data_IF_685320750509
#
_entry.id   IF_685320750509
#
_cell.length_a   1.000
_cell.length_b   1.000
_cell.length_c   1.000
_cell.angle_alpha   90.00
_cell.angle_beta   90.00
_cell.angle_gamma   90.00
#
_symmetry.space_group_name_H-M   'P 1'
#
loop_
_entity.id
_entity.type
_entity.pdbx_description
1 polymer ?
#
# COMPACT_ATOMS: atom_id res chain seq x y z
N UNK A 1 78.16 42.23 20.69
CA UNK A 1 79.17 40.91 20.39
C UNK A 1 79.21 39.22 20.16
N UNK A 2 79.06 38.83 19.22
CA UNK A 2 78.46 38.88 18.34
C UNK A 2 77.22 37.36 17.98
N UNK A 3 76.22 36.64 17.30
CA UNK A 3 76.17 36.52 15.59
C UNK A 3 75.71 35.15 16.04
N UNK A 4 75.19 33.99 14.80
CA UNK A 4 74.80 34.33 13.85
C UNK A 4 73.22 33.41 13.58
N UNK A 5 72.14 34.34 12.85
CA UNK A 5 71.49 34.59 11.62
C UNK A 5 71.31 33.77 11.10
N UNK A 6 69.55 33.26 10.69
CA UNK A 6 69.24 33.43 9.03
C UNK A 6 68.24 32.93 9.36
N UNK A 7 66.62 34.10 9.09
CA UNK A 7 65.80 33.97 9.04
C UNK A 7 65.11 33.26 7.14
N UNK A 8 64.18 32.21 7.45
CA UNK A 8 63.55 31.55 6.19
C UNK A 8 62.58 32.42 5.55
N UNK A 9 62.41 32.98 4.18
CA UNK A 9 61.71 33.85 3.74
C UNK A 9 60.54 32.99 3.18
N UNK A 10 59.12 33.44 2.97
CA UNK A 10 58.54 33.02 1.46
C UNK A 10 58.68 32.35 0.46
N UNK A 11 58.11 31.93 0.44
CA UNK A 11 58.03 31.83 -1.52
C UNK A 11 56.68 31.15 -1.61
N UNK A 12 55.70 32.34 -2.36
CA UNK A 12 54.74 31.30 -3.16
C UNK A 12 54.78 30.72 -4.34
N UNK A 13 54.17 29.53 -4.38
CA UNK A 13 54.23 28.29 -5.55
C UNK A 13 53.83 29.22 -6.42
N UNK A 14 55.03 29.30 -6.89
CA UNK A 14 54.61 29.60 -8.62
C UNK A 14 54.17 29.13 -9.79
N UNK A 15 52.72 29.63 -10.62
CA UNK A 15 52.32 29.67 -11.87
C UNK A 15 53.57 29.42 -12.35
N UNK A 16 53.98 28.35 -12.48
CA UNK A 16 54.68 27.65 -13.41
C UNK A 16 54.13 26.93 -15.07
N UNK A 17 53.64 28.33 -15.95
CA UNK A 17 53.38 28.61 -17.06
C UNK A 17 54.88 28.23 -18.06
N UNK A 18 55.63 27.71 -17.87
CA UNK A 18 56.03 26.70 -18.63
C UNK A 18 55.26 26.94 -20.13
N UNK A 19 56.25 27.33 -21.51
CA UNK A 19 55.15 27.02 -22.60
C UNK A 19 54.66 25.48 -22.62
N UNK A 20 53.24 25.29 -22.62
CA UNK A 20 52.59 24.01 -22.78
C UNK A 20 52.36 24.44 -24.09
N UNK A 21 53.48 23.63 -24.83
CA UNK A 21 53.71 23.24 -26.04
C UNK A 21 52.33 22.97 -26.87
N UNK A 22 51.84 23.53 -28.02
CA UNK A 22 50.65 23.30 -28.24
C UNK A 22 50.57 22.43 -29.42
N UNK A 23 50.55 20.91 -28.83
CA UNK A 23 50.89 19.97 -29.56
C UNK A 23 48.84 19.77 -29.85
N UNK A 24 48.81 20.06 -31.40
CA UNK A 24 48.28 20.59 -31.83
C UNK A 24 47.04 19.20 -31.58
N UNK A 25 45.69 19.72 -31.02
CA UNK A 25 44.76 18.79 -31.17
C UNK A 25 44.27 17.59 -32.38
N UNK A 26 45.18 17.94 -33.08
CA UNK A 26 45.16 17.27 -34.43
C UNK A 26 45.79 15.55 -34.52
N UNK A 27 46.89 15.47 -32.81
CA UNK A 27 47.82 13.94 -32.96
C UNK A 27 47.00 13.32 -31.68
N UNK A 28 45.85 13.51 -31.43
CA UNK A 28 45.39 12.64 -30.50
C UNK A 28 44.65 11.42 -30.52
N UNK A 29 45.57 10.07 -30.34
CA UNK A 29 44.49 9.00 -30.59
C UNK A 29 43.38 8.75 -29.14
N UNK A 30 42.31 8.55 -29.37
CA UNK A 30 41.18 8.25 -27.97
C UNK A 30 41.21 6.67 -27.86
N UNK A 31 41.00 6.72 -26.76
CA UNK A 31 40.69 5.17 -25.77
C UNK A 31 39.70 4.57 -25.50
N UNK A 32 39.58 3.32 -25.58
CA UNK A 32 38.30 2.92 -25.00
C UNK A 32 38.72 2.26 -23.47
N UNK A 33 39.69 2.66 -22.44
CA UNK A 33 39.71 2.46 -20.92
C UNK A 33 38.54 2.23 -20.39
N UNK A 34 38.51 0.85 -19.86
CA UNK A 34 37.13 0.89 -18.80
C UNK A 34 37.73 1.38 -17.62
N UNK A 35 36.61 1.61 -17.01
CA UNK A 35 37.05 2.88 -15.58
C UNK A 35 37.67 1.91 -14.79
N UNK A 36 37.63 0.32 -14.63
CA UNK A 36 38.28 -0.58 -13.48
C UNK A 36 39.87 -0.32 -14.01
N UNK A 37 40.34 0.28 -15.06
CA UNK A 37 41.53 0.26 -15.92
C UNK A 37 42.07 1.80 -16.30
N UNK A 38 41.31 2.43 -15.43
CA UNK A 38 41.68 4.37 -15.20
C UNK A 38 43.11 4.55 -14.77
N UNK A 39 43.26 3.49 -13.44
CA UNK A 39 44.64 4.24 -13.26
C UNK A 39 45.83 3.23 -13.71
N UNK A 40 45.57 2.53 -14.45
CA UNK A 40 46.57 1.52 -15.53
C UNK A 40 47.04 2.29 -16.53
N UNK A 41 46.01 2.99 -17.08
CA UNK A 41 45.94 3.72 -18.09
C UNK A 41 47.33 5.05 -18.16
N UNK A 42 46.35 5.46 -16.74
CA UNK A 42 47.09 6.67 -16.79
C UNK A 42 48.39 6.37 -16.22
N UNK A 43 48.82 5.52 -15.44
CA UNK A 43 50.45 4.87 -15.27
C UNK A 43 51.45 4.83 -16.73
N UNK A 44 50.71 4.15 -17.61
CA UNK A 44 50.53 4.23 -19.38
C UNK A 44 50.98 5.20 -19.99
N UNK A 45 50.65 6.52 -19.40
CA UNK A 45 50.80 7.71 -19.85
C UNK A 45 49.43 8.63 -20.17
N UNK A 46 48.17 8.00 -20.22
CA UNK A 46 47.40 8.15 -20.91
C UNK A 46 46.62 9.13 -20.01
N UNK A 47 45.99 10.49 -21.25
CA UNK A 47 44.99 11.46 -20.41
C UNK A 47 43.91 11.34 -20.71
N UNK A 48 42.89 12.33 -19.74
CA UNK A 48 41.69 12.42 -19.35
C UNK A 48 40.97 13.80 -20.17
N UNK A 49 40.61 13.89 -21.64
CA UNK A 49 39.76 14.58 -21.98
C UNK A 49 38.54 15.51 -21.90
N UNK A 50 38.77 16.58 -20.66
CA UNK A 50 37.17 17.13 -20.29
C UNK A 50 36.70 17.15 -21.21
N UNK A 51 36.65 17.69 -22.32
CA UNK A 51 35.95 18.12 -23.43
C UNK A 51 34.79 16.54 -24.41
N UNK A 52 35.74 15.75 -24.55
CA UNK A 52 35.29 15.06 -25.17
C UNK A 52 35.28 13.81 -24.10
N UNK A 53 34.94 14.09 -23.26
CA UNK A 53 34.46 12.86 -21.64
C UNK A 53 35.34 11.64 -22.48
N UNK A 54 36.81 11.49 -22.72
CA UNK A 54 37.55 10.15 -23.12
C UNK A 54 39.10 10.41 -22.83
N UNK A 55 39.20 9.06 -22.77
CA UNK A 55 41.30 8.63 -22.33
C UNK A 55 41.78 9.27 -24.05
N UNK A 56 42.76 9.75 -23.96
CA UNK A 56 43.43 9.82 -24.96
C UNK A 56 44.79 9.63 -24.99
N UNK A 57 45.89 9.11 -25.52
CA UNK A 57 47.03 8.85 -25.65
C UNK A 57 47.75 10.12 -26.61
N UNK A 58 48.55 10.70 -25.89
CA UNK A 58 48.90 12.42 -26.27
C UNK A 58 50.48 12.17 -27.27
N UNK A 59 50.94 10.98 -27.17
CA UNK A 59 52.36 10.41 -28.10
C UNK A 59 51.88 9.18 -28.78
N UNK A 60 52.31 9.05 -30.04
CA UNK A 60 52.85 7.43 -30.58
C UNK A 60 53.53 6.59 -29.49
N UNK A 61 54.24 6.95 -28.84
CA UNK A 61 54.95 6.05 -27.97
C UNK A 61 53.83 5.62 -26.90
N UNK A 62 52.49 6.89 -26.18
CA UNK A 62 51.76 5.97 -25.37
C UNK A 62 50.73 5.66 -26.00
N UNK A 63 50.65 5.43 -27.82
CA UNK A 63 49.77 4.86 -27.84
C UNK A 63 49.87 3.69 -28.19
N UNK A 64 51.18 3.36 -28.36
CA UNK A 64 51.99 1.65 -28.07
C UNK A 64 51.71 1.27 -26.69
N UNK A 65 51.92 1.72 -25.93
CA UNK A 65 51.75 1.54 -24.34
C UNK A 65 50.42 0.92 -24.57
N UNK A 66 49.65 2.17 -24.91
CA UNK A 66 48.30 2.19 -24.61
C UNK A 66 47.36 0.57 -25.60
N UNK A 67 47.73 0.31 -26.80
CA UNK A 67 47.59 -0.54 -28.12
C UNK A 67 46.14 -1.03 -27.34
N UNK A 68 46.18 -1.92 -26.38
CA UNK A 68 44.97 -2.58 -25.45
C UNK A 68 43.77 -2.00 -25.53
N UNK A 69 43.54 -0.54 -25.70
CA UNK A 69 42.88 0.28 -25.70
C UNK A 69 42.34 0.96 -26.36
N UNK A 70 43.37 0.50 -27.16
CA UNK A 70 43.07 1.62 -28.89
C UNK A 70 42.16 1.13 -29.64
N UNK A 71 41.13 2.63 -29.86
CA UNK A 71 39.93 2.01 -30.79
C UNK A 71 40.64 2.95 -32.03
N UNK A 72 40.60 2.31 -33.22
CA UNK A 72 40.91 2.57 -34.41
C UNK A 72 39.44 3.44 -34.52
N UNK A 73 39.92 4.78 -34.81
CA UNK A 73 39.07 6.06 -34.82
C UNK A 73 37.55 5.69 -34.46
N UNK A 74 37.33 5.01 -33.56
CA UNK A 74 35.87 5.15 -32.92
C UNK A 74 35.91 5.49 -31.25
N UNK A 75 36.01 6.29 -30.89
CA UNK A 75 35.99 6.70 -29.51
C UNK A 75 34.55 5.58 -28.88
N UNK A 76 34.24 4.48 -28.07
CA UNK A 76 33.17 4.19 -27.29
C UNK A 76 32.62 5.40 -26.87
N UNK A 77 30.98 5.68 -27.29
CA UNK A 77 30.25 6.75 -27.23
C UNK A 77 30.10 6.64 -25.83
N UNK A 78 30.33 7.99 -25.75
CA UNK A 78 30.35 8.56 -24.34
C UNK A 78 28.99 8.02 -23.80
N UNK A 79 28.19 6.51 -22.41
CA UNK A 79 27.61 5.85 -21.84
C UNK A 79 26.20 6.97 -21.97
N UNK A 80 25.80 6.97 -22.68
CA UNK A 80 24.22 7.62 -23.34
C UNK A 80 23.90 7.72 -22.18
N UNK A 81 23.22 9.06 -22.13
CA UNK A 81 22.49 10.22 -21.20
C UNK A 81 21.21 9.49 -21.23
N UNK A 82 21.34 8.14 -20.59
CA UNK A 82 19.98 7.55 -20.09
C UNK A 82 18.54 8.66 -18.81
N UNK A 83 17.61 9.28 -19.97
CA UNK A 83 16.77 10.05 -19.28
C UNK A 83 15.59 9.26 -18.51
N UNK A 84 15.48 9.56 -16.95
CA UNK A 84 15.07 8.93 -16.16
C UNK A 84 13.34 9.02 -16.40
N UNK A 85 12.72 10.49 -16.83
CA UNK A 85 11.70 10.44 -17.11
C UNK A 85 11.18 9.50 -18.29
N UNK A 86 11.98 9.73 -19.46
CA UNK A 86 11.35 8.83 -20.28
C UNK A 86 11.41 7.53 -20.24
N UNK A 87 12.35 7.07 -19.11
CA UNK A 87 12.48 5.64 -18.78
C UNK A 87 11.14 5.25 -18.01
N UNK A 88 10.89 6.24 -16.95
CA UNK A 88 9.60 5.96 -15.92
C UNK A 88 8.16 5.88 -16.67
N UNK A 89 8.09 6.91 -17.73
CA UNK A 89 7.55 7.20 -18.92
C UNK A 89 7.24 5.73 -19.63
N UNK A 90 8.45 5.12 -20.12
CA UNK A 90 7.66 3.53 -20.84
C UNK A 90 7.71 2.88 -20.50
N UNK A 91 8.19 2.45 -19.02
CA UNK A 91 8.23 1.78 -17.74
C UNK A 91 6.85 1.40 -17.83
N UNK A 92 6.01 2.85 -17.50
CA UNK A 92 4.52 3.01 -16.96
C UNK A 92 3.59 2.53 -18.49
N UNK A 93 4.04 2.58 -19.50
CA UNK A 93 3.37 2.06 -20.77
C UNK A 93 3.46 0.66 -20.74
N UNK A 94 4.74 0.16 -20.64
CA UNK A 94 4.53 -1.15 -20.29
C UNK A 94 3.90 -1.88 -19.86
N UNK A 95 3.66 -1.20 -18.35
CA UNK A 95 2.67 -1.85 -16.89
C UNK A 95 1.46 -1.84 -17.95
N UNK A 96 1.00 -0.99 -18.73
CA UNK A 96 -0.20 -1.04 -19.31
C UNK A 96 -1.04 0.34 -19.22
N UNK A 97 -0.20 1.32 -18.69
CA UNK A 97 -0.96 2.81 -17.92
C UNK A 97 -0.85 3.59 -20.06
N UNK A 98 -2.41 4.36 -19.77
CA UNK A 98 -2.52 4.69 -21.05
C UNK A 98 -2.01 6.47 -20.94
N UNK A 99 -0.56 6.41 -21.10
CA UNK A 99 0.39 7.80 -20.23
C UNK A 99 0.42 8.26 -22.01
N UNK A 100 -0.23 10.05 -21.76
CA UNK A 100 0.23 10.84 -23.23
C UNK A 100 0.92 11.50 -22.57
N UNK A 101 2.54 11.74 -23.41
CA UNK A 101 3.49 11.96 -23.21
C UNK A 101 4.78 11.70 -22.02
N UNK A 102 5.12 12.40 -21.32
CA UNK A 102 5.70 11.97 -20.15
C UNK A 102 5.08 11.80 -19.00
N UNK A 103 5.54 11.49 -17.93
CA UNK A 103 5.20 11.29 -16.62
C UNK A 103 5.54 12.61 -16.30
N UNK A 104 4.66 12.88 -15.08
CA UNK A 104 5.40 13.78 -14.64
C UNK A 104 5.69 13.28 -12.58
N UNK A 105 7.14 13.36 -12.61
CA UNK A 105 8.07 13.21 -11.47
C UNK A 105 7.80 13.94 -9.96
N UNK A 106 7.10 14.93 -10.16
CA UNK A 106 7.07 16.07 -9.17
C UNK A 106 6.74 15.81 -7.58
N UNK A 107 6.63 14.12 -7.49
CA UNK A 107 6.53 13.77 -5.91
C UNK A 107 4.90 13.96 -5.39
N UNK A 108 4.52 13.88 -6.68
CA UNK A 108 2.93 14.53 -6.79
C UNK A 108 1.92 12.63 -6.76
N UNK A 109 1.03 12.35 -6.45
CA UNK A 109 0.02 11.82 -6.99
C UNK A 109 -0.61 12.10 -8.17
N UNK A 110 -0.65 11.18 -9.18
CA UNK A 110 -1.26 11.47 -10.96
C UNK A 110 -2.57 10.64 -11.12
N UNK A 111 -3.34 10.80 -11.42
CA UNK A 111 -4.72 9.78 -12.13
C UNK A 111 -4.25 9.54 -13.40
N UNK A 112 -3.93 8.25 -13.66
CA UNK A 112 -4.05 7.65 -15.20
C UNK A 112 -4.81 6.81 -15.21
N UNK A 113 -5.40 6.27 -16.39
CA UNK A 113 -6.12 5.72 -17.12
C UNK A 113 -5.59 4.01 -17.28
N UNK A 114 -5.88 3.03 -17.40
CA UNK A 114 -5.48 1.99 -17.88
C UNK A 114 -5.63 1.56 -19.70
N UNK A 115 -4.77 0.96 -20.02
CA UNK A 115 -5.14 0.79 -21.64
C UNK A 115 -6.00 0.67 -22.34
N UNK A 116 -7.48 1.00 -22.76
CA UNK A 116 -8.52 0.70 -22.89
C UNK A 116 -9.83 0.59 -21.91
N UNK A 117 -9.19 1.47 -20.72
CA UNK A 117 -10.25 1.84 -20.15
C UNK A 117 -11.11 3.28 -20.37
N UNK A 118 -11.80 4.13 -19.89
CA UNK A 118 -12.24 5.30 -19.99
C UNK A 118 -11.63 6.09 -18.65
N UNK A 119 -12.11 5.03 -17.39
CA UNK A 119 -11.87 5.52 -16.20
C UNK A 119 -10.59 5.46 -16.04
N UNK A 120 -9.91 6.72 -14.81
CA UNK A 120 -8.62 6.67 -14.45
C UNK A 120 -8.51 5.22 -13.44
N UNK A 121 -8.02 4.40 -13.62
CA UNK A 121 -8.26 3.18 -12.66
C UNK A 121 -6.80 3.48 -11.87
N UNK A 122 -5.82 4.16 -12.36
CA UNK A 122 -4.58 4.01 -12.03
C UNK A 122 -4.12 5.13 -11.06
N UNK A 123 -2.70 5.18 -10.54
CA UNK A 123 -2.32 6.30 -9.97
C UNK A 123 -1.30 6.15 -9.88
N UNK A 124 -0.04 7.24 -9.95
CA UNK A 124 1.24 7.41 -10.16
C UNK A 124 1.98 8.22 -9.35
N UNK A 125 3.25 8.01 -8.54
CA UNK A 125 3.80 9.26 -8.09
C UNK A 125 5.69 8.50 -8.85
N UNK A 126 6.68 9.68 -9.36
CA UNK A 126 7.42 9.76 -9.44
C UNK A 126 8.54 10.89 -9.06
N UNK A 127 9.51 10.69 -8.29
CA UNK A 127 10.30 11.52 -7.85
C UNK A 127 11.44 11.51 -8.82
N UNK A 128 11.97 12.86 -9.48
CA UNK A 128 12.92 13.35 -10.12
C UNK A 128 14.01 13.82 -9.22
N UNK A 129 13.92 14.66 -8.23
CA UNK A 129 14.43 15.12 -7.10
C UNK A 129 15.53 14.11 -6.23
N UNK A 130 14.75 13.06 -6.20
CA UNK A 130 15.57 12.24 -5.18
C UNK A 130 16.76 11.61 -5.57
N UNK A 131 17.79 11.22 -4.88
CA UNK A 131 19.37 10.85 -4.81
C UNK A 131 18.93 9.76 -6.01
N UNK A 132 18.51 8.83 -5.92
CA UNK A 132 18.10 7.92 -7.26
C UNK A 132 16.53 8.66 -7.75
N UNK A 133 16.12 8.85 -8.96
CA UNK A 133 15.24 9.15 -9.59
C UNK A 133 14.43 7.77 -9.48
N UNK A 134 12.99 7.83 -8.61
CA UNK A 134 12.13 6.47 -8.52
C UNK A 134 11.04 6.66 -8.76
N UNK A 135 9.75 6.40 -9.07
CA UNK A 135 8.52 5.65 -9.25
C UNK A 135 7.63 5.15 -8.49
N UNK A 136 6.82 5.35 -7.49
CA UNK A 136 5.50 3.67 -7.85
C UNK A 136 4.42 3.94 -8.50
N UNK A 137 3.85 2.85 -9.03
CA UNK A 137 2.41 3.06 -9.74
C UNK A 137 1.08 2.28 -9.34
N UNK A 138 0.37 2.56 -8.76
CA UNK A 138 -1.54 1.96 -7.93
C UNK A 138 -1.68 1.41 -9.04
N UNK A 139 -2.03 0.42 -9.25
CA UNK A 139 -3.62 -0.12 -10.20
C UNK A 139 -4.53 -0.79 -9.04
N UNK A 140 -5.54 0.42 -9.19
CA UNK A 140 -6.71 0.22 -8.41
C UNK A 140 -7.70 -1.10 -8.63
N UNK A 141 -6.84 -1.94 -9.07
CA UNK A 141 -7.49 -3.36 -9.17
C UNK A 141 -6.48 -4.53 -8.54
N UNK A 142 -5.63 -3.96 -7.93
CA UNK A 142 -4.77 -4.72 -7.13
C UNK A 142 -3.36 -4.81 -7.11
N UNK A 143 -3.25 -4.30 -8.26
CA UNK A 143 -1.20 -4.21 -8.08
C UNK A 143 -0.78 -3.17 -7.65
N UNK A 144 0.39 -3.12 -7.05
CA UNK A 144 1.21 -2.03 -6.74
C UNK A 144 2.94 -2.67 -7.44
N UNK A 145 3.63 -1.20 -8.17
CA UNK A 145 4.54 -1.54 -8.83
C UNK A 145 5.64 -0.45 -8.23
N UNK A 146 6.94 -0.83 -8.28
CA UNK A 146 7.72 0.39 -8.04
C UNK A 146 9.13 0.10 -9.07
N UNK A 147 9.06 1.66 -9.63
CA UNK A 147 10.83 1.98 -10.54
C UNK A 147 11.55 2.59 -9.57
N UNK A 148 12.81 1.92 -10.21
CA UNK A 148 13.87 3.03 -9.68
C UNK A 148 15.19 3.06 -10.77
N UNK A 149 15.33 4.55 -11.09
CA UNK A 149 16.64 4.84 -12.09
C UNK A 149 18.15 3.93 -11.74
N UNK A 150 18.47 2.99 -12.22
CA UNK A 150 19.67 2.35 -11.85
C UNK A 150 20.90 3.09 -12.78
N UNK A 151 21.22 4.00 -13.48
CA UNK A 151 22.06 4.87 -13.92
C UNK A 151 22.92 6.03 -13.27
N UNK A 152 22.12 5.69 -11.91
CA UNK A 152 22.99 7.38 -11.06
C UNK A 152 24.30 6.00 -10.41
N UNK A 153 25.52 6.33 -10.25
CA UNK A 153 25.99 5.45 -9.47
C UNK A 153 26.78 6.85 -8.01
N UNK A 154 26.19 6.74 -7.27
CA UNK A 154 25.71 7.46 -6.31
C UNK A 154 27.32 7.10 -4.94
N UNK A 155 27.77 7.72 -4.41
CA UNK A 155 28.71 7.33 -3.09
C UNK A 155 27.63 6.81 -2.26
N UNK A 156 28.75 5.88 -1.23
CA UNK A 156 27.75 5.68 -0.06
C UNK A 156 27.75 6.88 0.81
N UNK A 157 27.96 7.88 0.75
CA UNK A 157 27.81 9.02 1.78
C UNK A 157 26.24 9.43 1.14
N UNK A 158 26.00 9.66 -0.14
CA UNK A 158 24.77 10.50 -1.15
C UNK A 158 23.98 9.57 -0.40
N UNK A 159 23.86 8.17 -0.80
CA UNK A 159 22.81 7.02 -0.16
C UNK A 159 22.15 7.14 0.95
N UNK A 160 23.11 7.27 2.14
CA UNK A 160 22.95 7.44 3.44
C UNK A 160 21.91 8.74 3.80
N UNK A 161 22.77 9.88 3.00
CA UNK A 161 21.65 10.93 3.42
C UNK A 161 20.41 11.15 2.92
N UNK A 162 20.44 10.72 1.64
CA UNK A 162 18.96 10.29 1.21
C UNK A 162 18.54 9.50 1.87
N UNK A 163 19.16 8.24 2.78
CA UNK A 163 17.57 7.35 3.09
C UNK A 163 17.70 8.57 4.58
N UNK A 164 18.47 8.96 5.08
CA UNK A 164 18.39 9.54 6.42
C UNK A 164 17.17 10.59 5.73
N UNK A 165 17.12 11.39 5.22
CA UNK A 165 16.25 12.47 4.74
C UNK A 165 14.85 11.75 4.35
N UNK A 166 14.94 10.73 3.73
CA UNK A 166 13.86 9.95 3.52
C UNK A 166 13.18 9.55 4.68
N UNK A 167 13.17 9.26 5.66
CA UNK A 167 13.34 8.73 7.25
C UNK A 167 12.32 10.02 7.66
N UNK A 168 13.44 11.18 8.12
CA UNK A 168 12.86 11.95 8.40
C UNK A 168 11.81 12.97 7.93
N UNK A 169 11.53 13.05 6.58
CA UNK A 169 10.15 13.55 5.68
C UNK A 169 9.47 12.39 5.92
N UNK A 170 9.31 11.32 6.15
CA UNK A 170 8.26 10.15 6.66
C UNK A 170 7.72 10.32 7.46
N UNK A 171 8.90 10.48 8.83
CA UNK A 171 8.35 11.14 10.24
C UNK A 171 7.59 12.28 10.27
N UNK A 172 7.92 13.71 9.81
CA UNK A 172 7.63 14.48 9.29
C UNK A 172 5.64 14.79 9.26
N UNK A 173 5.66 13.88 7.75
CA UNK A 173 4.30 13.79 7.11
C UNK A 173 3.31 12.63 8.15
N UNK A 174 3.99 12.06 8.85
CA UNK A 174 3.44 11.01 9.97
C UNK A 174 3.08 11.70 10.98
N UNK A 175 3.49 12.70 11.44
CA UNK A 175 3.26 13.16 12.51
C UNK A 175 2.63 14.85 11.93
N UNK A 176 2.37 15.11 10.58
CA UNK A 176 1.45 15.91 10.10
C UNK A 176 -0.04 14.89 9.82
N UNK A 177 0.20 13.91 9.50
CA UNK A 177 -1.46 13.29 9.44
C UNK A 177 -2.01 12.65 10.65
N UNK A 178 -1.00 12.36 11.46
CA UNK A 178 -1.67 12.29 13.35
C UNK A 178 -2.35 13.40 14.09
N UNK A 179 -1.62 14.87 13.87
CA UNK A 179 -2.17 15.83 14.23
C UNK A 179 -3.20 16.27 13.46
N UNK A 180 -3.80 15.90 11.81
CA UNK A 180 -4.71 16.59 10.97
C UNK A 180 -5.78 15.04 11.23
N UNK A 181 -5.32 13.91 11.63
CA UNK A 181 -6.24 13.02 12.23
C UNK A 181 -7.26 13.69 13.55
N UNK A 182 -6.17 13.71 14.39
CA UNK A 182 -6.54 14.42 15.91
C UNK A 182 -7.55 15.65 15.98
N UNK A 183 -7.54 16.55 15.06
CA UNK A 183 -8.25 17.92 14.26
C UNK A 183 -9.47 17.35 13.97
N UNK A 184 -9.75 15.95 13.03
CA UNK A 184 -10.76 15.72 12.28
C UNK A 184 -11.50 14.87 13.17
N UNK A 185 -10.98 14.16 14.21
CA UNK A 185 -11.79 13.27 15.53
C UNK A 185 -12.28 14.21 16.37
N UNK A 186 -12.08 15.64 16.50
CA UNK A 186 -12.88 16.59 17.10
C UNK A 186 -13.71 16.83 16.68
N UNK A 187 -13.23 17.24 15.46
CA UNK A 187 -14.61 17.75 14.28
C UNK A 187 -15.84 16.45 14.32
N UNK A 188 -15.36 15.53 14.27
CA UNK A 188 -16.48 14.55 14.03
C UNK A 188 -17.11 14.10 15.63
N UNK A 189 -16.30 14.53 16.37
CA UNK A 189 -17.39 14.80 17.41
C UNK A 189 -18.25 15.86 17.86
N UNK A 190 -17.81 17.10 17.60
CA UNK A 190 -18.85 17.88 17.49
C UNK A 190 -20.10 18.10 16.51
N UNK A 191 -19.75 17.29 15.31
CA UNK A 191 -20.70 17.03 14.51
C UNK A 191 -21.60 16.47 14.89
N UNK A 192 -21.04 14.62 15.09
CA UNK A 192 -21.86 14.01 15.85
C UNK A 192 -23.13 14.49 17.04
N UNK A 193 -22.69 15.02 17.88
CA UNK A 193 -22.94 15.26 18.81
C UNK A 193 -24.01 16.63 19.07
N UNK A 194 -23.70 17.33 18.13
CA UNK A 194 -24.70 18.19 17.20
C UNK A 194 -26.37 17.73 16.40
N UNK A 195 -26.07 16.29 15.72
CA UNK A 195 -27.26 15.50 15.46
C UNK A 195 -27.74 15.34 16.31
N UNK A 196 -28.90 16.11 16.22
CA UNK A 196 -30.43 15.48 17.21
C UNK A 196 -31.04 14.48 16.56
N UNK A 197 -31.08 14.08 15.58
CA UNK A 197 -32.19 13.04 14.62
C UNK A 197 -31.39 11.76 14.89
N UNK A 198 -32.17 10.30 14.91
CA UNK A 198 -31.61 9.32 14.09
C UNK A 198 -31.74 8.68 13.10
N UNK A 199 -31.16 8.64 12.37
CA UNK A 199 -31.91 8.13 10.88
C UNK A 199 -32.50 6.67 11.22
N UNK A 200 -33.84 6.80 10.08
CA UNK A 200 -34.69 5.25 10.09
C UNK A 200 -35.23 5.46 8.85
N UNK A 201 -35.34 4.56 8.19
CA UNK A 201 -36.09 4.22 6.85
C UNK A 201 -37.00 5.25 6.37
N UNK A 202 -38.17 5.78 7.55
CA UNK A 202 -38.94 6.86 7.37
C UNK A 202 -38.48 8.58 6.95
N UNK A 203 -37.10 8.46 6.78
CA UNK A 203 -36.54 9.73 6.83
C UNK A 203 -34.96 9.53 6.19
N UNK A 204 -34.60 8.92 5.76
CA UNK A 204 -33.23 8.53 5.25
C UNK A 204 -33.19 7.26 4.35
N UNK A 205 -33.26 7.88 2.87
CA UNK A 205 -33.13 7.52 1.44
C UNK A 205 -32.00 5.82 1.28
N UNK A 206 -31.40 6.05 1.74
CA UNK A 206 -30.70 5.14 1.83
C UNK A 206 -31.12 3.94 2.94
N UNK A 207 -31.23 3.96 3.75
CA UNK A 207 -32.08 3.24 4.98
C UNK A 207 -33.45 2.59 3.85
N UNK A 208 -34.14 3.66 3.66
CA UNK A 208 -35.59 3.04 2.73
C UNK A 208 -34.95 2.05 2.00
N UNK A 209 -34.52 2.81 0.79
CA UNK A 209 -33.84 1.97 -0.27
C UNK A 209 -33.03 0.35 0.21
N UNK A 210 -32.55 0.64 1.08
CA UNK A 210 -31.66 -1.05 1.59
C UNK A 210 -32.62 -1.79 2.42
N UNK A 211 -33.90 -1.37 3.01
CA UNK A 211 -34.99 -1.53 3.17
C UNK A 211 -34.34 -2.32 4.61
N UNK A 212 -33.33 -1.33 5.66
CA UNK A 212 -32.96 -1.91 6.54
C UNK A 212 -32.78 -1.08 7.94
N UNK A 213 -33.00 -1.05 9.29
CA UNK A 213 -33.34 -0.03 10.23
C UNK A 213 -32.01 0.62 10.29
N UNK A 214 -32.03 1.64 10.76
CA UNK A 214 -30.85 2.80 11.31
C UNK A 214 -30.30 2.03 13.05
N UNK A 215 -29.57 1.03 13.09
CA UNK A 215 -29.05 1.06 13.88
C UNK A 215 -27.52 1.86 14.48
N UNK A 216 -27.57 2.82 15.21
CA UNK A 216 -26.82 3.99 16.09
C UNK A 216 -26.29 4.92 15.28
N UNK A 217 -27.12 5.19 14.13
CA UNK A 217 -26.61 5.68 12.85
C UNK A 217 -27.55 7.30 13.13
N UNK A 218 -26.98 8.28 12.84
CA UNK A 218 -28.00 9.75 12.96
C UNK A 218 -28.07 10.48 11.72
N UNK A 219 -29.66 11.51 11.89
CA UNK A 219 -29.78 11.68 9.87
C UNK A 219 -28.50 13.20 10.01
N UNK A 220 -27.97 13.53 8.99
CA UNK A 220 -27.72 15.02 8.73
C UNK A 220 -28.91 15.93 8.01
N UNK A 221 -28.56 17.04 8.04
CA UNK A 221 -29.71 18.46 7.85
C UNK A 221 -30.04 17.90 6.42
N UNK A 222 -29.30 17.52 5.43
CA UNK A 222 -29.53 17.28 4.20
C UNK A 222 -30.31 15.62 3.87
N UNK A 223 -30.49 15.05 4.42
CA UNK A 223 -30.81 13.39 4.92
C UNK A 223 -30.00 12.60 4.27
N UNK A 224 -28.81 12.87 4.33
CA UNK A 224 -27.73 12.02 4.65
C UNK A 224 -27.96 10.99 6.05
N UNK A 225 -27.78 9.48 5.79
CA UNK A 225 -27.11 8.87 6.98
C UNK A 225 -25.94 9.24 7.64
N UNK A 226 -25.63 9.58 8.64
CA UNK A 226 -24.12 9.22 9.29
C UNK A 226 -23.77 7.90 10.02
N UNK A 227 -22.48 7.65 9.92
CA UNK A 227 -22.17 6.67 10.33
C UNK A 227 -21.05 7.04 11.39
N UNK A 228 -21.12 6.59 12.79
CA UNK A 228 -19.57 7.07 13.29
C UNK A 228 -18.38 6.22 13.38
N UNK A 229 -17.55 6.41 12.83
CA UNK A 229 -16.01 5.66 12.77
C UNK A 229 -15.18 5.67 14.16
N UNK A 230 -15.27 4.36 14.90
CA UNK A 230 -15.32 4.19 16.39
C UNK A 230 -13.59 3.07 16.22
N UNK A 231 -13.01 4.23 17.88
CA UNK A 231 -11.67 2.57 18.01
C UNK A 231 -12.35 1.78 18.83
N UNK A 232 -11.44 0.86 19.39
CA UNK A 232 -12.26 -0.28 20.51
C UNK A 232 -12.31 -0.05 21.25
N UNK A 233 -12.48 1.24 21.97
CA UNK A 233 -12.59 1.95 23.48
C UNK A 233 -13.84 2.48 23.02
N UNK A 234 -14.29 2.41 21.44
CA UNK A 234 -15.87 3.12 21.32
C UNK A 234 -15.80 4.89 21.07
N UNK A 235 -14.73 5.26 21.05
CA UNK A 235 -14.76 6.76 20.73
C UNK A 235 -14.53 7.25 19.44
N UNK A 236 -15.41 8.20 18.96
CA UNK A 236 -15.32 8.50 17.33
C UNK A 236 -14.11 9.36 17.33
N UNK A 237 -13.26 8.48 15.62
CA UNK A 237 -12.24 9.28 15.06
C UNK A 237 -12.79 9.89 14.05
N UNK A 238 -14.14 9.26 13.38
CA UNK A 238 -14.60 9.93 11.88
C UNK A 238 -15.64 10.16 11.70
N UNK A 239 -16.15 10.40 10.58
CA UNK A 239 -17.13 10.05 9.98
C UNK A 239 -17.70 9.12 8.77
N UNK A 240 -18.73 8.86 8.40
CA UNK A 240 -19.05 8.55 7.16
C UNK A 240 -20.17 8.78 6.72
N UNK A 241 -20.57 9.67 5.64
CA UNK A 241 -22.00 10.21 4.93
C UNK A 241 -22.36 9.59 4.23
N UNK A 242 -23.32 9.09 4.24
CA UNK A 242 -23.77 8.08 3.12
C UNK A 242 -25.54 8.58 2.80
N UNK A 243 -25.29 9.07 1.72
CA UNK A 243 -26.30 9.56 0.21
C UNK A 243 -26.21 8.76 -0.91
N UNK A 244 -26.08 9.44 -2.22
CA UNK A 244 -26.04 9.12 -3.55
C UNK A 244 -24.80 8.45 -3.38
N UNK A 245 -23.95 9.25 -2.83
CA UNK A 245 -22.28 8.59 -2.80
C UNK A 245 -21.97 8.70 -1.23
N UNK A 246 -20.97 8.11 -1.26
CA UNK A 246 -20.49 7.43 0.51
C UNK A 246 -19.10 8.30 0.58
N UNK A 247 -19.07 9.31 1.17
CA UNK A 247 -17.84 9.75 1.76
C UNK A 247 -17.55 10.26 3.13
N UNK A 248 -16.42 9.89 3.55
CA UNK A 248 -15.43 10.38 4.69
C UNK A 248 -15.24 11.35 5.27
N UNK A 249 -15.44 11.93 6.57
CA UNK A 249 -14.89 13.11 6.81
C UNK A 249 -13.37 13.70 6.45
N UNK A 250 -13.49 14.75 6.49
CA UNK A 250 -12.00 14.96 5.50
C UNK A 250 -11.40 14.80 6.41
N UNK A 251 -9.67 14.53 6.02
CA UNK A 251 -8.54 13.96 6.75
C UNK A 251 -8.80 12.89 8.58
N UNK A 252 -9.90 12.51 8.26
CA UNK A 252 -10.72 11.67 9.27
C UNK A 252 -9.75 9.96 8.79
N UNK A 253 -9.56 9.61 9.93
CA UNK A 253 -8.80 7.96 10.26
C UNK A 253 -10.22 7.24 9.65
N UNK A 254 -9.67 6.51 8.65
CA UNK A 254 -10.55 5.11 8.97
C UNK A 254 -9.95 3.90 8.69
N UNK A 255 -8.85 3.55 8.92
CA UNK A 255 -7.89 2.70 9.25
C UNK A 255 -7.76 1.96 10.79
N UNK A 256 -8.48 0.90 10.74
CA UNK A 256 -8.69 0.53 12.16
C UNK A 256 -10.05 0.69 12.91
N UNK A 257 -10.53 1.64 12.31
CA UNK A 257 -12.16 2.11 13.00
C UNK A 257 -13.38 1.30 12.36
N UNK A 258 -14.23 1.38 13.00
CA UNK A 258 -15.50 0.74 13.11
C UNK A 258 -16.46 1.52 13.13
N UNK A 259 -17.87 1.02 12.88
CA UNK A 259 -19.22 1.30 13.43
C UNK A 259 -19.74 -0.49 13.86
N UNK A 260 -19.98 0.06 15.54
CA UNK A 260 -20.45 -1.19 16.45
C UNK A 260 -22.06 -0.61 16.46
N UNK A 261 -22.77 -1.87 16.00
CA UNK A 261 -24.39 -2.25 16.40
C UNK A 261 -24.15 -3.32 17.69
N UNK A 262 -24.34 -2.28 18.63
CA UNK A 262 -24.48 -2.92 20.10
C UNK A 262 -25.24 -2.16 21.08
N UNK A 263 -26.96 -2.37 20.56
CA UNK A 263 -27.51 -1.51 21.37
C UNK A 263 -27.79 -1.76 23.22
N UNK A 264 -27.35 -2.89 23.53
CA UNK A 264 -26.74 -3.21 25.17
C UNK A 264 -25.35 -2.66 25.32
N UNK A 265 -24.78 -2.61 24.84
CA UNK A 265 -23.44 -1.86 24.94
C UNK A 265 -22.12 -3.10 25.29
N UNK A 266 -22.63 -4.24 24.99
CA UNK A 266 -22.03 -5.76 25.33
C UNK A 266 -20.50 -5.71 24.90
N UNK A 267 -19.78 -4.84 23.97
CA UNK A 267 -18.46 -4.48 23.77
C UNK A 267 -17.66 -3.17 24.61
N UNK A 268 -18.37 -2.98 25.86
CA UNK A 268 -17.77 -1.97 26.74
C UNK A 268 -16.76 -2.69 27.56
N UNK A 269 -15.75 -2.24 28.30
CA UNK A 269 -14.99 -2.47 29.18
C UNK A 269 -15.77 -3.19 30.48
N UNK A 270 -16.90 -3.18 30.62
CA UNK A 270 -17.51 -3.56 32.12
C UNK A 270 -17.91 -4.81 31.79
N UNK A 271 -18.49 -4.89 30.61
CA UNK A 271 -19.38 -6.49 30.53
C UNK A 271 -18.45 -7.85 30.21
N UNK A 272 -17.36 -7.13 29.70
CA UNK A 272 -16.21 -8.20 29.59
C UNK A 272 -16.95 -9.05 28.80
N UNK A 273 -16.76 -9.49 27.16
CA UNK A 273 -16.97 -10.26 26.35
C UNK A 273 -16.29 -11.32 26.54
N UNK A 274 -16.38 -12.85 26.52
CA UNK A 274 -15.69 -13.85 26.82
C UNK A 274 -16.35 -14.97 26.21
N UNK A 275 -15.76 -16.42 26.67
CA UNK A 275 -16.15 -17.37 26.35
C UNK A 275 -17.39 -17.81 25.97
N UNK A 276 -18.28 -18.14 24.65
CA UNK A 276 -19.63 -18.50 24.70
C UNK A 276 -20.20 -17.07 24.06
N UNK A 277 -19.67 -15.97 24.11
CA UNK A 277 -19.92 -14.81 23.07
C UNK A 277 -19.19 -14.98 22.12
N UNK A 278 -20.49 -14.10 21.14
CA UNK A 278 -20.55 -13.59 19.63
C UNK A 278 -20.30 -12.76 19.37
N UNK A 279 -19.02 -11.93 18.35
CA UNK A 279 -19.10 -10.71 17.58
C UNK A 279 -19.15 -11.46 16.00
N UNK A 280 -19.94 -10.42 15.16
CA UNK A 280 -20.23 -10.50 14.09
C UNK A 280 -19.65 -9.57 13.21
N UNK A 281 -18.79 -9.61 12.17
CA UNK A 281 -18.30 -8.21 11.11
C UNK A 281 -18.82 -8.71 10.02
N UNK A 282 -19.25 -7.48 9.98
CA UNK A 282 -19.81 -7.51 8.07
C UNK A 282 -18.92 -6.07 7.67
N UNK A 283 -18.66 -5.87 5.93
CA UNK A 283 -18.31 -4.68 5.21
C UNK A 283 -18.94 -3.92 5.29
N UNK A 284 -20.57 -4.12 4.85
CA UNK A 284 -21.23 -2.68 4.43
C UNK A 284 -22.89 -2.80 5.50
N UNK A 285 -22.64 -1.83 5.87
CA UNK A 285 -24.05 -1.56 6.88
C UNK A 285 -25.19 -2.17 6.72
N UNK A 286 -25.61 -2.50 5.56
CA UNK A 286 -26.72 -2.93 5.60
C UNK A 286 -26.72 -4.73 5.24
N UNK A 287 -25.55 -4.99 5.50
CA UNK A 287 -25.32 -6.79 5.92
C UNK A 287 -25.33 -6.70 6.99
N UNK A 288 -24.95 -5.56 8.21
CA UNK A 288 -24.18 -5.67 9.10
C UNK A 288 -26.09 -5.64 9.92
N UNK A 289 -26.88 -4.48 9.20
CA UNK A 289 -28.03 -4.20 10.06
C UNK A 289 -28.97 -5.52 9.77
N UNK A 290 -29.29 -6.21 8.83
CA UNK A 290 -29.65 -7.42 8.87
C UNK A 290 -28.98 -8.42 9.44
N UNK A 291 -27.69 -8.39 9.35
CA UNK A 291 -27.13 -9.97 10.61
C UNK A 291 -27.36 -9.88 12.09
N UNK A 292 -27.34 -8.77 12.22
CA UNK A 292 -27.71 -8.04 13.90
C UNK A 292 -29.25 -8.40 13.87
N UNK A 293 -30.24 -8.12 13.14
CA UNK A 293 -31.79 -8.58 12.77
C UNK A 293 -31.78 -9.93 13.19
N UNK A 294 -31.13 -10.68 12.68
CA UNK A 294 -30.69 -12.19 12.70
C UNK A 294 -30.70 -12.51 13.93
N UNK A 295 -30.11 -12.28 14.27
CA UNK A 295 -29.13 -12.82 15.63
C UNK A 295 -28.89 -12.29 16.91
N UNK A 296 -29.16 -10.60 16.91
CA UNK A 296 -29.22 -10.06 18.05
C UNK A 296 -27.88 -10.19 18.43
N UNK A 297 -27.15 -10.57 18.46
CA UNK A 297 -25.46 -10.12 18.39
C UNK A 297 -25.02 -9.04 18.23
N UNK A 298 -23.28 -8.59 19.03
CA UNK A 298 -22.55 -6.87 18.67
C UNK A 298 -22.42 -7.42 17.34
N UNK A 299 -22.38 -6.33 16.46
CA UNK A 299 -22.27 -6.57 15.12
C UNK A 299 -21.26 -5.63 14.67
N UNK A 300 -20.13 -5.71 14.27
CA UNK A 300 -18.94 -4.63 13.61
C UNK A 300 -18.92 -4.26 11.74
N UNK A 301 -19.20 -2.99 12.06
CA UNK A 301 -18.87 -3.00 10.38
C UNK A 301 -17.89 -2.10 9.86
N UNK A 302 -17.09 -2.75 8.92
CA UNK A 302 -15.72 -2.31 8.94
C UNK A 302 -15.86 -1.32 7.34
N UNK A 303 -16.07 -1.60 6.40
CA UNK A 303 -16.36 -0.33 5.45
C UNK A 303 -16.24 -0.47 4.59
N UNK A 304 -14.68 -1.48 4.46
CA UNK A 304 -14.14 -2.46 3.14
C UNK A 304 -13.04 -3.40 3.57
N UNK A 305 -13.00 -4.66 3.03
CA UNK A 305 -12.27 -5.51 3.31
C UNK A 305 -10.79 -5.35 3.21
N UNK A 306 -10.31 -4.34 3.09
CA UNK A 306 -8.68 -4.09 3.69
C UNK A 306 -8.87 -3.60 4.89
N UNK A 307 -9.88 -3.26 5.34
CA UNK A 307 -9.94 -2.52 6.74
C UNK A 307 -10.55 -3.87 7.74
N UNK A 308 -11.35 -4.71 7.18
CA UNK A 308 -11.67 -5.71 7.81
C UNK A 308 -10.73 -6.91 8.40
N UNK A 309 -9.68 -6.86 8.06
CA UNK A 309 -8.41 -7.71 8.55
C UNK A 309 -8.06 -7.07 9.83
N UNK A 310 -7.94 -5.92 9.79
CA UNK A 310 -7.18 -4.94 10.62
C UNK A 310 -7.87 -4.77 12.11
N UNK A 311 -9.43 -4.48 11.85
CA UNK A 311 -10.72 -4.00 12.84
C UNK A 311 -10.64 -5.87 13.57
N UNK A 312 -10.49 -6.86 12.93
CA UNK A 312 -10.94 -7.98 13.21
C UNK A 312 -9.27 -8.49 14.54
N UNK A 313 -8.32 -8.20 14.19
CA UNK A 313 -6.85 -8.23 15.05
C UNK A 313 -7.03 -7.25 16.29
N UNK A 314 -7.52 -6.15 16.07
CA UNK A 314 -7.49 -5.50 16.99
C UNK A 314 -8.73 -5.64 17.93
N UNK A 315 -9.85 -6.53 17.57
CA UNK A 315 -11.36 -7.05 18.31
C UNK A 315 -10.41 -8.24 18.91
N UNK A 316 -9.97 -9.01 18.67
CA UNK A 316 -9.05 -10.43 18.85
C UNK A 316 -7.89 -10.40 20.14
N UNK A 317 -7.69 -9.43 19.49
CA UNK A 317 -6.57 -8.79 21.15
C UNK A 317 -7.12 -7.83 22.30
N UNK A 318 -8.74 -7.41 22.14
CA UNK A 318 -9.24 -6.96 23.41
C UNK A 318 -10.14 -8.16 23.67
N UNK A 319 -10.69 -8.99 22.80
CA UNK A 319 -11.71 -10.23 23.37
C UNK A 319 -11.05 -11.24 22.66
N UNK A 320 -10.54 -12.19 23.50
CA UNK A 320 -9.24 -13.27 23.03
C UNK A 320 -10.28 -14.11 23.07
N UNK A 321 -11.32 -14.91 24.03
CA UNK A 321 -11.89 -15.54 23.89
C UNK A 321 -13.56 -15.57 23.32
N UNK A 322 -13.56 -14.90 22.30
CA UNK A 322 -14.97 -14.41 22.19
C UNK A 322 -15.11 -15.14 20.55
N UNK A 323 -16.55 -15.65 20.22
CA UNK A 323 -16.43 -15.89 18.55
C UNK A 323 -16.48 -15.18 18.00
N UNK A 324 -15.50 -15.22 16.78
CA UNK A 324 -15.60 -14.31 15.49
C UNK A 324 -16.30 -14.78 14.31
N UNK A 325 -17.22 -13.49 14.10
CA UNK A 325 -18.10 -14.70 12.74
C UNK A 325 -17.86 -13.39 11.60
N UNK A 326 -17.80 -13.95 10.39
CA UNK A 326 -17.00 -12.63 9.20
C UNK A 326 -18.59 -13.14 8.14
N UNK A 327 -19.45 -11.95 8.42
CA UNK A 327 -20.52 -11.95 7.32
C UNK A 327 -19.74 -11.15 6.29
N UNK A 328 -19.62 -12.44 5.04
CA UNK A 328 -19.17 -12.49 3.96
C UNK A 328 -20.21 -11.86 2.63
N UNK A 329 -20.07 -11.13 1.59
CA UNK A 329 -20.55 -10.71 0.51
C UNK A 329 -19.99 -11.78 -0.37
N UNK A 330 -20.65 -12.41 -0.93
CA UNK A 330 -20.59 -13.22 -2.48
C UNK A 330 -20.33 -12.46 -3.75
N UNK A 331 -18.76 -11.60 -3.99
CA UNK A 331 -19.26 -10.81 -5.09
C UNK A 331 -18.90 -11.67 -6.57
N UNK A 332 -19.83 -12.91 -6.27
CA UNK A 332 -19.89 -13.54 -7.71
C UNK A 332 -19.52 -13.42 -8.85
N UNK A 333 -20.09 -11.99 -9.03
CA UNK A 333 -19.84 -11.57 -10.85
C UNK A 333 -18.46 -11.14 -10.84
N UNK A 334 -17.38 -11.02 -10.08
CA UNK A 334 -16.37 -10.19 -10.33
C UNK A 334 -15.43 -11.35 -10.84
N UNK A 335 -15.42 -12.55 -10.53
CA UNK A 335 -14.59 -13.70 -11.52
C UNK A 335 -15.06 -13.70 -12.71
N UNK A 336 -16.72 -13.51 -12.80
CA UNK A 336 -16.96 -13.99 -14.76
C UNK A 336 -17.16 -12.60 -15.59
N UNK A 337 -16.16 -11.48 -15.22
CA UNK A 337 -15.68 -10.69 -16.01
C UNK A 337 -15.00 -11.05 -16.81
N UNK A 338 -15.11 -10.18 -17.91
CA UNK A 338 -13.72 -10.31 -19.31
C UNK A 338 -12.49 -10.39 -18.95
N UNK A 339 -12.04 -9.26 -18.40
CA UNK A 339 -10.74 -9.41 -17.18
C UNK A 339 -11.42 -9.83 -15.60
N UNK A 340 -10.76 -11.30 -15.48
CA UNK A 340 -11.67 -11.39 -14.08
C UNK A 340 -11.03 -10.65 -12.99
N UNK A 341 -12.00 -10.78 -11.92
CA UNK A 341 -11.43 -10.09 -10.88
C UNK A 341 -11.74 -11.37 -9.54
N UNK A 342 -10.76 -11.08 -8.13
CA UNK A 342 -11.45 -11.74 -7.19
C UNK A 342 -12.56 -11.21 -6.76
N UNK A 343 -12.61 -12.53 -5.94
CA UNK A 343 -14.50 -11.96 -5.62
C UNK A 343 -13.43 -11.93 -3.55
N UNK A 344 -13.57 -10.29 -3.67
CA UNK A 344 -13.06 -9.51 -2.76
C UNK A 344 -13.39 -9.99 -1.27
N UNK A 345 -15.04 -9.94 -1.29
CA UNK A 345 -15.50 -9.74 -0.21
C UNK A 345 -15.68 -11.41 0.75
N UNK A 346 -15.27 -12.10 -0.16
CA UNK A 346 -14.97 -14.08 0.52
C UNK A 346 -13.64 -13.41 0.84
N UNK A 347 -12.56 -13.61 -0.12
CA UNK A 347 -11.70 -13.40 0.18
C UNK A 347 -10.88 -12.56 1.55
N UNK A 348 -11.25 -11.23 1.64
CA UNK A 348 -10.96 -10.25 2.88
C UNK A 348 -11.46 -10.95 3.75
N UNK A 349 -12.52 -11.68 3.92
CA UNK A 349 -13.69 -12.93 5.47
C UNK A 349 -12.71 -13.73 5.21
N UNK A 350 -12.02 -14.46 4.71
CA UNK A 350 -11.71 -15.41 5.05
C UNK A 350 -10.20 -15.29 5.13
N UNK A 351 -9.45 -13.89 5.07
CA UNK A 351 -8.20 -13.78 5.30
C UNK A 351 -8.45 -13.16 7.02
N UNK A 352 -8.97 -12.35 7.02
CA UNK A 352 -9.50 -11.72 8.54
C UNK A 352 -10.03 -13.18 9.21
N UNK A 353 -10.78 -14.19 8.79
CA UNK A 353 -11.22 -15.46 9.57
C UNK A 353 -9.92 -16.06 10.49
N UNK A 354 -8.66 -16.42 9.19
CA UNK A 354 -7.41 -16.59 9.00
C UNK A 354 -6.09 -15.99 9.98
N UNK A 355 -6.66 -14.81 10.00
CA UNK A 355 -5.76 -14.11 11.28
C UNK A 355 -6.30 -13.95 12.73
N UNK A 356 -7.16 -14.36 12.95
CA UNK A 356 -7.95 -13.95 14.31
C UNK A 356 -8.25 -16.07 14.79
N UNK A 357 -8.77 -16.36 14.07
CA UNK A 357 -8.93 -17.86 14.50
C UNK A 357 -10.44 -18.02 14.61
N UNK A 358 -11.30 -17.37 13.59
CA UNK A 358 -12.97 -16.73 13.48
C UNK A 358 -13.41 -17.89 12.25
N UNK A 359 -14.92 -17.45 12.03
CA UNK A 359 -15.33 -18.38 10.81
C UNK A 359 -15.91 -17.42 9.89
N UNK A 360 -16.13 -17.80 8.56
CA UNK A 360 -16.39 -17.69 7.50
C UNK A 360 -18.26 -17.93 7.10
N UNK A 361 -19.01 -16.72 7.11
CA UNK A 361 -20.60 -16.89 6.75
C UNK A 361 -20.78 -16.53 5.80
N UNK A 362 -21.32 -17.17 4.82
CA UNK A 362 -21.49 -16.42 3.68
C UNK A 362 -23.05 -16.95 3.26
N UNK A 363 -23.57 -15.81 2.83
CA UNK A 363 -25.13 -16.21 1.91
C UNK A 363 -25.11 -17.61 0.62
N UNK A 364 -26.03 -18.56 1.42
CA UNK A 364 -26.13 -19.96 0.46
C UNK A 364 -26.84 -19.79 -0.65
N UNK A 365 -26.51 -18.36 -2.00
CA UNK A 365 -27.38 -18.12 -2.77
C UNK A 365 -27.32 -19.43 -3.98
N UNK A 366 -28.50 -19.95 -4.44
CA UNK A 366 -28.96 -20.61 -5.71
C UNK A 366 -28.07 -19.75 -7.50
N UNK A 367 -27.81 -20.61 -8.22
CA UNK A 367 -28.13 -19.90 -9.38
C UNK A 367 -28.72 -18.99 -9.53
N UNK A 368 -30.11 -18.96 -9.53
CA UNK A 368 -31.19 -18.23 -9.90
C UNK A 368 -30.72 -16.86 -9.70
N UNK A 369 -30.65 -17.03 -7.83
CA UNK A 369 -31.28 -15.62 -7.17
C UNK A 369 -29.23 -14.96 -7.90
N UNK A 370 -28.19 -15.66 -8.05
CA UNK A 370 -27.05 -15.72 -8.47
C UNK A 370 -27.14 -14.43 -9.98
N UNK A 371 -28.32 -14.98 -10.48
CA UNK A 371 -28.49 -14.67 -11.90
C UNK A 371 -29.59 -13.28 -11.44
N UNK A 372 -29.79 -12.96 -10.46
CA UNK A 372 -30.78 -11.70 -10.46
C UNK A 372 -29.61 -10.54 -9.91
N UNK A 373 -28.72 -10.90 -9.40
CA UNK A 373 -27.80 -10.42 -9.15
C UNK A 373 -27.45 -10.42 -7.38
N UNK A 374 -28.20 -11.32 -6.81
CA UNK A 374 -28.00 -10.84 -5.58
C UNK A 374 -26.59 -11.59 -4.71
N UNK A 375 -26.40 -10.81 -3.82
CA UNK A 375 -24.34 -10.93 -3.35
C UNK A 375 -24.43 -10.77 -1.79
N UNK A 376 -25.28 -10.54 -1.26
CA UNK A 376 -25.10 -9.98 0.53
C UNK A 376 -26.34 -10.96 1.20
N UNK A 377 -26.17 -10.84 2.79
CA UNK A 377 -27.47 -11.16 3.42
C UNK A 377 -28.73 -10.86 3.35
N UNK A 378 -28.26 -8.76 3.27
CA UNK A 378 -29.19 -7.94 3.30
C UNK A 378 -30.86 -8.07 1.45
N UNK A 379 -29.60 -8.63 0.43
CA UNK A 379 -30.01 -9.22 -0.42
C UNK A 379 -30.81 -10.60 -0.49
N UNK A 380 -30.76 -11.62 0.47
CA UNK A 380 -31.26 -12.90 0.45
C UNK A 380 -32.44 -12.66 1.57
N UNK A 381 -32.07 -11.61 2.33
CA UNK A 381 -33.58 -10.99 3.24
C UNK A 381 -34.39 -10.80 2.29
N UNK A 382 -34.48 -9.61 1.48
CA UNK A 382 -35.59 -9.05 0.74
C UNK A 382 -36.04 -10.26 -0.25
N UNK A 383 -35.17 -11.34 -0.35
CA UNK A 383 -35.73 -12.13 -1.54
C UNK A 383 -36.58 -13.62 -1.09
N UNK A 384 -35.99 -13.86 0.29
CA UNK A 384 -36.30 -15.08 0.96
C UNK A 384 -37.40 -14.47 2.04
N UNK A 385 -37.07 -13.20 3.21
CA UNK A 385 -38.11 -12.75 3.65
C UNK A 385 -37.01 -13.44 5.55
N UNK A 386 -37.19 -12.41 5.94
CA UNK A 386 -36.17 -12.36 7.91
C UNK A 386 -36.25 -14.01 8.53
N UNK A 387 -37.10 -14.73 8.20
CA UNK A 387 -36.97 -15.49 9.29
C UNK A 387 -36.00 -16.66 8.30
N UNK A 388 -36.47 -16.89 6.94
CA UNK A 388 -35.53 -17.78 6.23
C UNK A 388 -34.16 -17.26 6.41
N UNK A 389 -33.73 -15.85 6.06
CA UNK A 389 -32.92 -15.18 6.09
C UNK A 389 -31.91 -15.90 7.41
N UNK A 390 -32.71 -15.66 8.86
CA UNK A 390 -32.12 -15.99 10.16
C UNK A 390 -31.61 -17.70 10.00
N UNK A 391 -32.93 -18.46 9.79
CA UNK A 391 -32.40 -19.48 9.93
C UNK A 391 -31.48 -19.96 9.13
N UNK A 392 -31.35 -19.66 7.68
CA UNK A 392 -29.93 -19.53 6.79
C UNK A 392 -28.26 -19.32 7.21
N UNK A 393 -28.37 -17.90 8.07
CA UNK A 393 -26.91 -17.58 8.66
C UNK A 393 -26.94 -18.69 9.65
N UNK A 394 -28.07 -19.09 10.60
CA UNK A 394 -27.35 -19.99 11.82
C UNK A 394 -27.15 -21.30 10.88
N UNK A 395 -27.91 -21.43 10.38
CA UNK A 395 -27.39 -23.15 9.25
C UNK A 395 -26.34 -22.90 9.01
N UNK A 396 -25.35 -21.76 8.40
CA UNK A 396 -24.22 -21.89 7.67
C UNK A 396 -23.34 -22.08 8.96
N UNK A 397 -23.89 -20.59 9.70
CA UNK A 397 -22.61 -20.61 10.93
C UNK A 397 -22.21 -21.70 12.13
N UNK A 398 -23.16 -22.85 11.76
CA UNK A 398 -23.06 -23.83 12.41
C UNK A 398 -22.11 -24.53 11.46
N UNK A 399 -22.50 -24.87 10.04
CA UNK A 399 -21.80 -25.37 9.01
C UNK A 399 -20.32 -25.02 9.32
N UNK A 400 -19.77 -23.62 9.53
CA UNK A 400 -18.58 -23.32 9.53
C UNK A 400 -18.23 -23.74 10.71
N UNK A 401 -18.41 -23.29 12.01
CA UNK A 401 -18.10 -24.27 12.79
C UNK A 401 -17.76 -25.92 13.00
N UNK A 402 -18.99 -26.66 12.24
CA UNK A 402 -18.41 -28.01 12.64
C UNK A 402 -17.47 -28.33 11.68
N UNK A 403 -17.43 -27.55 10.57
CA UNK A 403 -16.18 -28.25 9.16
C UNK A 403 -14.64 -27.40 9.91
N UNK A 404 -14.51 -26.53 11.27
CA UNK A 404 -13.59 -26.60 12.07
C UNK A 404 -12.94 -27.70 12.54
N UNK A 405 -14.34 -28.25 13.13
CA UNK A 405 -13.86 -28.98 14.20
C UNK A 405 -13.27 -30.42 13.88
N UNK A 406 -13.44 -30.45 12.61
CA UNK A 406 -13.51 -31.70 11.65
C UNK A 406 -11.70 -31.75 11.57
N UNK A 407 -11.32 -30.74 10.46
CA UNK A 407 -10.33 -30.33 10.03
C UNK A 407 -9.38 -30.38 12.15
N UNK A 408 -9.48 -29.77 12.89
CA UNK A 408 -9.07 -30.02 14.43
C UNK A 408 -8.47 -31.52 14.76
N UNK A 409 -9.63 -32.01 14.18
CA UNK A 409 -9.69 -33.66 15.02
C UNK A 409 -8.32 -34.61 13.74
N UNK A 410 -9.10 -33.99 12.43
CA UNK A 410 -7.81 -34.79 11.13
C UNK A 410 -6.28 -34.00 11.58
N UNK A 411 -6.04 -32.79 11.74
CA UNK A 411 -4.71 -32.45 12.61
C UNK A 411 -4.50 -33.50 13.56
N UNK A 412 -5.21 -33.41 14.44
CA UNK A 412 -4.60 -33.89 15.67
C UNK A 412 -4.20 -35.76 16.40
N UNK A 413 -5.06 -35.74 14.73
CA UNK A 413 -4.84 -37.82 14.57
C UNK A 413 -3.80 -37.94 13.69
N UNK A 414 -3.20 -37.12 13.21
CA UNK A 414 -2.10 -36.69 12.08
C UNK A 414 -0.74 -37.93 12.98
N UNK A 415 0.00 -38.86 12.43
CA UNK A 415 1.30 -39.58 13.30
C UNK A 415 2.06 -37.98 13.24
N UNK A 416 2.88 -37.45 14.49
CA UNK A 416 3.89 -37.60 14.16
C UNK A 416 5.03 -38.51 14.16
N UNK A 417 5.84 -38.23 12.64
CA UNK A 417 6.88 -38.51 12.40
C UNK A 417 7.57 -38.72 12.83
N UNK A 418 8.02 -39.53 13.73
CA UNK A 418 9.36 -39.53 14.77
C UNK A 418 11.01 -39.64 14.06
N UNK A 419 11.50 -38.33 13.90
CA UNK A 419 12.88 -38.32 13.75
C UNK A 419 13.44 -38.61 15.37
N UNK A 420 13.32 -40.06 15.22
CA UNK A 420 14.51 -40.49 16.28
C UNK A 420 15.03 -41.83 15.82
N UNK A 421 16.05 -41.23 14.73
CA UNK A 421 17.56 -42.27 14.48
C UNK A 421 18.46 -41.40 14.45
N UNK A 422 19.42 -42.08 15.68
CA UNK A 422 20.65 -42.05 15.92
C UNK A 422 20.71 -41.86 17.39
N UNK A 423 21.01 -43.21 18.07
CA UNK A 423 22.08 -43.40 19.20
C UNK A 423 21.63 -45.04 19.59
N UNK A 424 23.07 -45.75 19.43
CA UNK A 424 23.39 -46.50 20.47
C UNK A 424 22.43 -48.03 19.87
N UNK A 425 23.16 -49.50 19.91
CA UNK A 425 24.41 -49.85 20.06
C UNK A 425 25.28 -51.25 19.21
N UNK A 426 26.71 -51.43 19.49
CA UNK A 426 27.45 -52.50 19.31
C UNK A 426 27.92 -52.78 17.93
#
# INVERSE_FOLDING_TARGET
MPALDKQDHRAKEANDNGPKAKTSKQNRIYLAVPFEENQKAKELGARWDREASSWYAPSAKVAEKTKQWSVEGKAPAAEEKRDPVQEFSDWMRAQGMDLKGHAIMDGKWHRIAIMGEKAKNASYRGHLDAAVPNGMLNNFKGTKSEWKFDGVKLSKDEVAKAIEAGKKAQKERADELKQDQEKAAKTAFGIWSNLTKWAEPENCDYLKRKDVRGYGVKLDKDGRMVVPLRDTDLRIHSLQFVGEEKHYLKNGRKEGLFHAIDPKRYLSDKDKPGLGDTIVFAEGYATGASVHKFVRKPTIITFDGGNLVKVAKAMREKFPDVTMLFAADDDHHLPLREIPLANMGQEMAREAADAVGGYVVSPPLTKAEKAKGLTDWNDLEKERGTDKAAFQFLMQTRKSLDAEKIKEQELSCSPKKEMSRDLEVV
#
